data_IF_349594129541
#
_entry.id   IF_349594129541
#
_cell.length_a   1.000
_cell.length_b   1.000
_cell.length_c   1.000
_cell.angle_alpha   90.00
_cell.angle_beta   90.00
_cell.angle_gamma   90.00
#
_symmetry.space_group_name_H-M   'P 1'
#
loop_
_entity.id
_entity.type
_entity.pdbx_description
1 polymer ?
#
# COMPACT_ATOMS: atom_id res chain seq x y z
N UNK A 1 -10.64 12.86 14.48
CA UNK A 1 -11.73 11.47 14.36
C UNK A 1 -10.93 10.30 14.66
N UNK A 2 -11.99 9.50 15.14
CA UNK A 2 -11.70 8.04 15.42
C UNK A 2 -12.50 7.10 14.57
N UNK A 3 -12.02 6.42 13.16
CA UNK A 3 -12.90 5.89 12.65
C UNK A 3 -12.54 4.46 12.80
N UNK A 4 -12.41 4.01 13.87
CA UNK A 4 -12.15 2.54 14.45
C UNK A 4 -11.21 1.90 13.94
N UNK A 5 -11.33 0.67 14.06
CA UNK A 5 -10.60 -0.68 12.69
C UNK A 5 -11.14 -0.29 11.52
N UNK A 6 -10.31 -0.29 10.40
CA UNK A 6 -10.24 -0.65 9.12
C UNK A 6 -10.09 -1.55 8.21
N UNK A 7 -10.41 -2.44 7.74
CA UNK A 7 -9.78 -3.29 6.66
C UNK A 7 -9.40 -3.07 5.32
N UNK A 8 -8.09 -2.59 4.95
CA UNK A 8 -7.27 -2.01 3.84
C UNK A 8 -6.72 -3.95 3.11
N UNK A 9 -7.46 -3.50 1.82
CA UNK A 9 -7.15 -4.65 1.00
C UNK A 9 -6.86 -4.11 -0.56
N UNK A 10 -5.05 -4.72 -0.60
CA UNK A 10 -4.94 -4.30 -1.61
C UNK A 10 -4.50 -5.38 -2.77
N UNK A 11 -4.35 -5.00 -4.12
CA UNK A 11 -4.17 -6.01 -5.05
C UNK A 11 -2.90 -5.26 -6.01
N UNK A 12 -2.13 -5.89 -6.05
CA UNK A 12 -0.94 -5.44 -6.69
C UNK A 12 -1.19 -5.47 -8.35
N UNK A 13 -0.57 -4.80 -8.86
CA UNK A 13 -0.13 -4.69 -10.38
C UNK A 13 0.65 -5.63 -10.94
N UNK A 14 -0.36 -6.23 -12.29
CA UNK A 14 0.19 -7.39 -12.79
C UNK A 14 1.94 -7.24 -12.61
N UNK A 15 2.78 -8.17 -12.77
CA UNK A 15 3.87 -8.39 -13.02
C UNK A 15 4.75 -8.11 -11.34
N UNK A 16 3.74 -7.87 -10.25
CA UNK A 16 4.30 -7.26 -8.96
C UNK A 16 3.13 -8.37 -7.64
N UNK A 17 4.10 -8.65 -6.99
CA UNK A 17 3.46 -9.38 -5.32
C UNK A 17 3.71 -8.55 -4.26
N UNK A 18 3.42 -8.68 -3.67
CA UNK A 18 3.23 -7.99 -2.10
C UNK A 18 4.22 -9.13 -1.16
N UNK A 19 5.00 -8.43 -0.52
CA UNK A 19 6.34 -9.44 0.75
C UNK A 19 5.18 -9.75 2.06
N UNK A 20 4.13 -8.57 2.02
CA UNK A 20 3.54 -9.16 3.39
C UNK A 20 4.16 -7.94 4.22
N UNK A 21 5.46 -7.11 4.16
CA UNK A 21 5.72 -6.16 5.07
C UNK A 21 5.17 -4.70 4.46
N UNK A 22 4.34 -4.40 5.63
CA UNK A 22 3.98 -2.58 5.71
C UNK A 22 4.69 -1.85 6.67
N UNK A 23 4.71 -0.43 5.96
CA UNK A 23 5.27 0.14 7.04
C UNK A 23 4.28 1.24 7.13
N UNK A 24 3.96 2.17 8.40
CA UNK A 24 3.03 3.43 8.37
C UNK A 24 3.59 4.22 9.44
N UNK A 25 3.04 5.40 9.12
CA UNK A 25 3.86 6.68 10.16
C UNK A 25 2.25 7.73 9.93
N UNK A 26 2.52 8.62 11.48
CA UNK A 26 1.93 10.21 10.73
C UNK A 26 2.65 11.09 10.15
N UNK A 27 2.48 11.58 9.23
CA UNK A 27 3.19 12.88 8.38
C UNK A 27 2.31 14.04 8.67
N UNK A 28 3.19 15.33 8.50
CA UNK A 28 2.59 16.67 8.36
C UNK A 28 1.98 16.86 7.39
N UNK A 29 0.50 17.15 7.28
CA UNK A 29 -0.32 16.82 5.79
C UNK A 29 0.46 18.44 4.73
N UNK A 30 1.27 19.29 5.63
CA UNK A 30 2.09 19.92 4.64
C UNK A 30 3.60 19.60 4.22
N UNK A 31 3.76 18.86 5.01
CA UNK A 31 5.27 18.77 4.66
C UNK A 31 5.58 17.43 3.66
N UNK A 32 4.63 16.51 4.33
CA UNK A 32 5.00 14.96 4.32
C UNK A 32 6.14 14.80 5.23
N UNK A 33 6.33 15.41 6.28
CA UNK A 33 7.81 14.67 6.86
C UNK A 33 6.89 14.01 8.11
N UNK A 34 7.71 12.62 8.23
CA UNK A 34 7.42 11.93 9.32
C UNK A 34 7.28 12.64 11.14
N UNK A 35 6.10 12.66 11.16
CA UNK A 35 6.26 12.94 12.68
C UNK A 35 6.34 11.65 13.82
N UNK A 36 6.18 10.87 13.69
CA UNK A 36 5.93 10.04 14.83
C UNK A 36 5.80 8.13 14.27
N UNK A 37 5.72 7.62 14.90
CA UNK A 37 5.06 6.23 14.98
C UNK A 37 5.40 5.82 13.42
N UNK A 38 6.63 5.44 13.31
CA UNK A 38 7.06 4.62 12.29
C UNK A 38 7.16 3.13 13.03
N UNK A 39 6.33 2.40 12.19
CA UNK A 39 6.01 0.81 12.90
C UNK A 39 6.23 0.35 11.06
N UNK A 40 7.01 -1.21 11.33
CA UNK A 40 6.51 -1.48 10.88
C UNK A 40 6.41 -2.76 11.16
N UNK A 41 4.74 -4.17 10.25
CA UNK A 41 4.10 -4.33 10.74
C UNK A 41 4.13 -5.79 9.35
N UNK A 42 3.10 -6.73 9.50
CA UNK A 42 2.64 -7.71 8.80
C UNK A 42 1.28 -7.80 8.03
N UNK A 43 0.43 -7.52 6.72
CA UNK A 43 -0.68 -7.68 6.58
C UNK A 43 -0.54 -9.70 5.95
N UNK A 44 -1.50 -9.64 5.90
CA UNK A 44 -2.41 -11.33 5.41
C UNK A 44 -2.15 -11.43 3.96
N UNK A 45 -1.16 -12.22 3.61
CA UNK A 45 -1.29 -12.44 1.91
C UNK A 45 -2.33 -13.30 1.43
N UNK A 46 -2.67 -13.07 0.39
CA UNK A 46 -3.54 -14.07 -0.48
C UNK A 46 -3.30 -14.03 -1.93
N UNK A 47 -3.84 -15.01 -2.71
CA UNK A 47 -3.53 -15.20 -4.30
C UNK A 47 -2.14 -14.99 -4.40
N UNK A 48 -1.41 -16.27 -3.69
CA UNK A 48 0.14 -16.18 -3.88
C UNK A 48 0.62 -14.82 -3.87
N UNK A 49 0.36 -13.98 -2.90
CA UNK A 49 0.81 -12.83 -2.84
C UNK A 49 0.44 -11.42 -3.81
N UNK A 50 -0.67 -11.64 -4.01
CA UNK A 50 -1.13 -10.45 -5.43
C UNK A 50 -1.78 -9.75 -4.49
N UNK A 51 -2.65 -10.34 -3.47
CA UNK A 51 -3.47 -9.54 -2.22
C UNK A 51 -2.72 -9.27 -1.55
N UNK A 52 -3.06 -8.24 -0.62
CA UNK A 52 -2.67 -7.63 0.54
C UNK A 52 -3.69 -7.22 1.79
N UNK A 53 -3.82 -7.68 2.57
CA UNK A 53 -4.89 -7.57 4.09
C UNK A 53 -4.33 -6.96 5.02
N UNK A 54 -4.78 -6.39 6.06
CA UNK A 54 -4.35 -5.50 7.09
C UNK A 54 -5.56 -4.70 7.62
N UNK A 55 -5.66 -4.67 8.99
CA UNK A 55 -6.50 -4.03 9.80
C UNK A 55 -5.62 -3.14 10.54
N UNK A 56 -6.30 -1.48 10.52
CA UNK A 56 -5.30 -0.46 11.56
C UNK A 56 -6.76 0.34 11.67
N UNK A 57 -6.13 0.70 12.72
CA UNK A 57 -7.36 2.05 13.54
C UNK A 57 -6.74 4.08 12.99
N UNK A 58 -7.15 4.07 11.76
CA UNK A 58 -6.41 5.04 11.15
C UNK A 58 -7.30 6.28 11.84
N UNK A 59 -6.67 6.44 13.18
CA UNK A 59 -7.48 7.65 14.03
C UNK A 59 -5.98 8.81 13.56
N UNK A 60 -7.16 10.16 13.88
CA UNK A 60 -6.02 11.55 13.48
C UNK A 60 -6.41 12.02 14.83
N UNK A 61 -5.64 12.92 15.66
CA UNK A 61 -6.31 13.74 16.92
C UNK A 61 -6.25 15.05 16.10
N UNK A 62 -5.65 15.39 14.84
CA UNK A 62 -5.76 16.78 14.77
C UNK A 62 -5.91 16.49 12.98
N UNK A 63 -6.39 18.19 12.11
CA UNK A 63 -6.12 18.14 11.14
C UNK A 63 -5.06 18.67 10.40
N UNK A 64 -4.12 18.58 11.47
CA UNK A 64 -2.31 18.89 10.67
C UNK A 64 -1.48 18.05 10.02
N UNK A 65 -1.94 16.22 10.35
CA UNK A 65 -1.63 15.54 10.34
C UNK A 65 -2.28 14.28 9.04
N UNK A 66 -1.72 13.24 8.55
CA UNK A 66 -1.75 12.38 7.91
C UNK A 66 -0.97 11.19 8.11
N UNK A 67 -2.14 10.10 7.79
CA UNK A 67 -0.95 9.12 7.90
C UNK A 67 -1.03 8.91 6.68
N UNK A 68 0.15 7.84 6.49
CA UNK A 68 1.23 6.92 5.39
C UNK A 68 1.31 5.66 5.55
N UNK A 69 0.80 4.88 4.35
CA UNK A 69 1.32 3.75 4.47
C UNK A 69 2.37 3.53 3.33
N UNK A 70 3.45 2.35 3.66
CA UNK A 70 3.86 1.92 2.51
C UNK A 70 3.61 0.09 2.85
N UNK A 71 3.49 0.07 1.24
CA UNK A 71 3.10 -1.74 1.36
C UNK A 71 4.28 -2.32 0.82
N UNK A 72 5.59 -3.23 0.76
CA UNK A 72 6.55 -3.81 0.39
C UNK A 72 5.84 -4.58 -0.88
N UNK A 73 6.69 -4.46 -1.97
CA UNK A 73 6.26 -4.90 -3.16
C UNK A 73 7.73 -5.21 -3.93
N UNK A 74 7.56 -6.83 -4.48
CA UNK A 74 8.65 -7.11 -5.54
C UNK A 74 8.23 -7.72 -6.80
N UNK A 75 8.81 -7.62 -7.89
CA UNK A 75 8.02 -8.18 -8.85
C UNK A 75 8.88 -9.74 -9.04
N UNK A 76 7.67 -10.51 -10.15
CA UNK A 76 7.41 -11.43 -9.98
C UNK A 76 8.75 -12.31 -10.98
N UNK A 77 9.54 -13.22 -10.67
CA UNK A 77 10.36 -13.86 -11.54
C UNK A 77 9.95 -14.04 -13.35
N UNK A 78 10.58 -12.94 -13.98
CA UNK A 78 10.13 -13.27 -15.87
C UNK A 78 9.16 -12.56 -16.03
N UNK A 79 8.56 -10.90 -14.88
CA UNK A 79 7.53 -10.71 -15.37
C UNK A 79 7.43 -9.60 -16.48
N UNK A 80 6.89 -9.71 -17.35
CA UNK A 80 6.95 -9.19 -18.85
C UNK A 80 6.82 -7.56 -18.59
N UNK A 81 7.84 -7.22 -19.43
CA UNK A 81 8.10 -5.47 -18.92
C UNK A 81 6.47 -4.81 -19.87
N UNK A 82 6.11 -4.12 -18.73
CA UNK A 82 5.24 -2.99 -19.10
C UNK A 82 4.44 -2.68 -18.30
N UNK A 83 3.23 -1.41 -18.48
CA UNK A 83 2.68 -0.77 -17.96
C UNK A 83 1.27 -1.66 -17.36
N UNK A 84 1.03 -1.62 -16.28
CA UNK A 84 -0.09 -2.59 -15.75
C UNK A 84 -0.78 -1.48 -14.96
N UNK A 85 -2.16 -1.48 -15.16
CA UNK A 85 -3.07 -0.72 -14.32
C UNK A 85 -4.74 -1.54 -14.11
N UNK A 86 -4.21 -2.83 -13.38
CA UNK A 86 -5.49 -3.88 -12.76
C UNK A 86 -4.83 -3.87 -11.22
N UNK A 87 -4.05 -3.05 -10.52
CA UNK A 87 -4.13 -2.77 -9.32
C UNK A 87 -4.75 -2.05 -8.41
N UNK A 88 -5.39 -2.32 -7.28
CA UNK A 88 -6.09 -0.91 -6.62
C UNK A 88 -6.00 -1.67 -4.90
N UNK A 89 -6.77 -0.47 -4.47
CA UNK A 89 -6.64 -0.05 -3.30
C UNK A 89 -8.03 -0.24 -2.71
N UNK A 90 -8.53 -0.85 -1.73
CA UNK A 90 -10.16 -0.50 -0.81
C UNK A 90 -9.71 -0.09 0.25
N UNK A 91 -10.43 0.60 0.94
CA UNK A 91 -10.25 1.32 2.53
C UNK A 91 -11.88 1.15 2.57
N UNK A 92 -12.21 0.00 3.55
CA UNK A 92 -13.44 -0.05 4.32
C UNK A 92 -14.47 -0.20 3.33
N UNK A 93 -15.33 0.39 3.11
CA UNK A 93 -16.05 0.31 2.65
C UNK A 93 -16.66 2.21 1.02
N UNK A 94 -15.02 2.61 1.41
CA UNK A 94 -14.92 3.16 0.13
C UNK A 94 -14.52 2.68 -1.13
N UNK A 95 -15.45 3.44 -2.24
CA UNK A 95 -15.04 3.11 -3.66
C UNK A 95 -13.10 2.90 -3.99
N UNK A 96 -12.84 2.24 -4.87
CA UNK A 96 -11.08 1.48 -4.75
C UNK A 96 -10.70 2.07 -5.70
N UNK A 97 -9.80 2.61 -5.19
CA UNK A 97 -8.72 3.66 -5.95
C UNK A 97 -8.03 2.66 -6.44
N UNK A 98 -7.44 2.91 -8.45
CA UNK A 98 -6.75 1.85 -9.27
C UNK A 98 -5.17 2.70 -8.84
N UNK A 99 -4.45 1.11 -8.62
CA UNK A 99 -3.23 1.36 -8.81
C UNK A 99 -2.64 0.92 -9.63
N UNK A 100 -1.39 1.71 -10.20
CA UNK A 100 -0.51 1.39 -12.00
C UNK A 100 1.34 0.60 -11.10
N UNK A 101 1.32 -0.12 -12.14
CA UNK A 101 2.94 -0.50 -11.79
C UNK A 101 3.52 -0.59 -13.10
N UNK A 102 4.65 -0.34 -13.32
CA UNK A 102 5.74 -0.84 -14.33
C UNK A 102 6.53 -1.61 -14.23
N UNK A 103 6.78 -2.46 -14.76
CA UNK A 103 7.59 -3.61 -15.04
C UNK A 103 8.81 -2.86 -16.08
N UNK A 104 10.12 -2.93 -15.73
CA UNK A 104 10.98 -2.15 -16.50
C UNK A 104 11.30 -3.16 -17.59
N UNK A 105 11.72 -3.14 -18.59
CA UNK A 105 12.67 -4.00 -19.82
C UNK A 105 14.18 -3.84 -19.06
N UNK A 106 14.93 -4.77 -19.35
CA UNK A 106 16.24 -4.91 -19.17
C UNK A 106 17.23 -4.26 -19.74
N UNK A 107 16.87 -3.26 -20.46
CA UNK A 107 17.54 -2.52 -21.43
C UNK A 107 17.27 -0.99 -21.12
N UNK A 108 16.09 -0.73 -20.13
CA UNK A 108 15.20 0.39 -19.74
C UNK A 108 15.99 0.83 -18.11
N UNK A 109 16.73 1.98 -18.59
CA UNK A 109 17.74 2.35 -17.27
C UNK A 109 16.11 3.61 -16.79
#
# INVERSE_FOLDING_TARGET
MNPGDITFTLKAPTGFVFTGWLTWAYHDVETLQAKGNLETTQGKLGDGGRTLTFTHNPYLSTNKECLGYGAQVTAVDGATPGRYTDGQLKVGAANPIKLKGRVLDPNED
#
